data_IF_251463549202
#
_entry.id   IF_251463549202
#
_cell.length_a   1.000
_cell.length_b   1.000
_cell.length_c   1.000
_cell.angle_alpha   90.00
_cell.angle_beta   90.00
_cell.angle_gamma   90.00
#
_symmetry.space_group_name_H-M   'P 1'
#
loop_
_entity.id
_entity.type
_entity.pdbx_description
1 polymer ?
#
# COMPACT_ATOMS: atom_id res chain seq x y z
N UNK A 1 -19.22 39.34 2.04
CA UNK A 1 -18.07 38.72 1.06
C UNK A 1 -17.44 38.29 2.66
N UNK A 2 -17.05 36.75 1.88
CA UNK A 2 -16.52 35.34 2.45
C UNK A 2 -17.20 35.11 3.39
N UNK A 3 -17.43 33.59 3.44
CA UNK A 3 -16.17 32.66 3.17
C UNK A 3 -17.06 31.48 3.14
N UNK A 4 -16.96 30.65 2.18
CA UNK A 4 -17.31 29.27 1.74
C UNK A 4 -16.96 28.20 2.80
N UNK A 5 -17.52 27.79 3.97
CA UNK A 5 -17.58 26.59 4.70
C UNK A 5 -18.32 25.26 3.77
N UNK A 6 -17.30 25.07 3.28
CA UNK A 6 -17.53 23.49 2.21
C UNK A 6 -17.75 22.60 3.31
N UNK A 7 -18.59 22.32 4.22
CA UNK A 7 -18.78 20.83 4.82
C UNK A 7 -18.56 19.70 3.79
N UNK A 8 -17.35 19.27 3.65
CA UNK A 8 -17.73 18.08 3.08
C UNK A 8 -18.61 16.59 3.98
N UNK A 9 -19.46 16.58 3.03
CA UNK A 9 -20.08 15.29 3.45
C UNK A 9 -20.50 14.21 2.92
N UNK A 10 -19.86 12.80 3.64
CA UNK A 10 -20.52 11.21 3.41
C UNK A 10 -20.19 10.84 1.98
N UNK A 11 -20.38 11.71 1.40
CA UNK A 11 -20.28 11.32 -0.69
C UNK A 11 -19.10 11.21 -0.72
N UNK A 12 -18.19 11.56 -0.56
CA UNK A 12 -16.44 11.92 -0.72
C UNK A 12 -16.40 10.74 -0.40
N UNK A 13 -16.65 9.81 1.49
CA UNK A 13 -16.03 9.14 1.44
C UNK A 13 -16.72 7.46 0.38
N UNK A 14 -18.18 7.74 0.21
CA UNK A 14 -18.53 6.71 -0.66
C UNK A 14 -17.72 6.57 -1.73
N UNK A 15 -17.70 7.75 -2.63
CA UNK A 15 -16.72 7.71 -4.13
C UNK A 15 -15.27 6.90 -3.67
N UNK A 16 -14.32 7.42 -2.58
CA UNK A 16 -13.05 7.44 -2.55
C UNK A 16 -12.90 5.73 -2.20
N UNK A 17 -14.32 5.02 -0.97
CA UNK A 17 -14.20 3.61 -1.22
C UNK A 17 -14.66 2.82 -2.16
N UNK A 18 -15.33 3.33 -3.13
CA UNK A 18 -15.80 2.74 -4.54
C UNK A 18 -14.64 2.30 -5.32
N UNK A 19 -13.82 3.53 -5.14
CA UNK A 19 -12.66 3.58 -6.19
C UNK A 19 -11.46 2.63 -5.86
N UNK A 20 -11.23 2.61 -4.37
CA UNK A 20 -10.38 1.92 -3.99
C UNK A 20 -10.57 -0.27 -3.92
N UNK A 21 -12.27 0.07 -3.86
CA UNK A 21 -13.09 -1.47 -4.48
C UNK A 21 -12.78 -1.98 -6.07
N UNK A 22 -12.68 -0.66 -7.14
CA UNK A 22 -12.84 -1.40 -7.97
C UNK A 22 -10.99 -1.91 -8.60
N UNK A 23 -9.93 -0.67 -8.03
CA UNK A 23 -8.68 -0.75 -8.61
C UNK A 23 -8.45 -2.62 -8.07
N UNK A 24 -8.95 -2.61 -6.82
CA UNK A 24 -8.37 -4.08 -6.53
C UNK A 24 -8.56 -5.11 -6.99
N UNK A 25 -9.43 -5.60 -7.88
CA UNK A 25 -9.99 -6.03 -8.96
C UNK A 25 -8.94 -5.92 -10.38
N UNK A 26 -8.47 -5.21 -10.35
CA UNK A 26 -7.42 -4.59 -11.27
C UNK A 26 -6.63 -5.74 -11.55
N UNK A 27 -5.61 -5.70 -10.38
CA UNK A 27 -4.63 -6.96 -10.66
C UNK A 27 -4.89 -8.04 -10.66
N UNK A 28 -4.43 -8.40 -11.69
CA UNK A 28 -4.59 -10.56 -11.92
C UNK A 28 -3.32 -10.87 -11.50
N UNK A 29 -3.45 -11.13 -10.04
CA UNK A 29 -2.88 -11.36 -8.93
C UNK A 29 -1.75 -12.89 -9.98
N UNK A 30 -2.59 -14.02 -10.79
CA UNK A 30 -2.52 -15.15 -10.94
C UNK A 30 -0.96 -15.22 -12.50
N UNK A 31 -1.68 -14.15 -12.98
CA UNK A 31 -1.43 -14.65 -14.32
C UNK A 31 -0.24 -12.86 -14.61
N UNK A 32 -0.11 -12.07 -13.82
CA UNK A 32 0.73 -11.01 -14.64
C UNK A 32 1.82 -11.28 -13.81
N UNK A 33 2.95 -10.80 -14.50
CA UNK A 33 4.36 -11.19 -14.24
C UNK A 33 4.81 -9.95 -12.40
N UNK A 34 5.72 -10.60 -11.69
CA UNK A 34 5.85 -9.81 -10.71
C UNK A 34 6.32 -8.52 -11.39
N UNK A 35 7.25 -8.51 -12.60
CA UNK A 35 7.88 -6.88 -12.52
C UNK A 35 6.30 -5.95 -13.01
N UNK A 36 5.57 -6.33 -13.80
CA UNK A 36 4.52 -5.47 -14.36
C UNK A 36 3.41 -5.49 -13.04
N UNK A 37 3.85 -6.26 -12.35
CA UNK A 37 2.72 -5.84 -10.79
C UNK A 37 3.20 -5.20 -9.92
N UNK A 38 4.71 -5.40 -9.66
CA UNK A 38 5.52 -4.53 -8.98
C UNK A 38 5.62 -2.82 -9.32
N UNK A 39 5.45 -2.56 -10.97
CA UNK A 39 5.50 -1.34 -11.57
C UNK A 39 3.98 -0.58 -10.88
N UNK A 40 3.05 -1.56 -11.18
CA UNK A 40 1.51 -0.77 -10.77
C UNK A 40 2.05 -0.37 -9.48
N UNK A 41 1.87 -1.42 -8.61
CA UNK A 41 1.70 -1.33 -7.22
C UNK A 41 2.67 0.41 -6.45
N UNK A 42 3.72 0.17 -7.45
CA UNK A 42 4.68 1.66 -7.08
C UNK A 42 4.37 2.45 -7.83
N UNK A 43 3.27 2.71 -8.49
CA UNK A 43 2.55 3.70 -9.44
C UNK A 43 1.31 4.36 -8.64
N UNK A 44 0.47 3.24 -8.13
CA UNK A 44 -1.32 4.23 -7.87
C UNK A 44 -1.27 3.04 -6.23
N UNK A 45 -1.42 3.94 -5.50
CA UNK A 45 -1.53 3.85 -3.82
C UNK A 45 -3.40 2.46 -3.20
N UNK A 46 -3.95 1.91 -4.45
CA UNK A 46 -4.76 1.59 -4.30
C UNK A 46 -5.03 0.10 -3.32
N UNK A 47 -3.72 -0.35 -3.08
CA UNK A 47 -3.78 -1.76 -2.30
C UNK A 47 -3.11 -1.08 -0.77
N UNK A 48 -2.85 0.06 -0.37
CA UNK A 48 -2.95 0.69 1.10
C UNK A 48 -4.02 0.19 2.30
N UNK A 49 -4.99 0.33 1.48
CA UNK A 49 -6.46 -0.24 2.26
C UNK A 49 -6.72 -1.33 2.58
N UNK A 50 -5.78 -2.42 2.77
CA UNK A 50 -5.28 -3.93 2.18
C UNK A 50 -4.34 -4.22 3.44
N UNK A 51 -3.37 -3.34 4.17
CA UNK A 51 -2.42 -3.46 5.16
C UNK A 51 -3.12 -3.20 6.21
N UNK A 52 -3.17 -3.67 7.39
CA UNK A 52 -3.62 -3.14 8.54
C UNK A 52 -2.71 -1.46 8.86
N UNK A 53 -3.65 -0.80 9.65
CA UNK A 53 -3.16 0.26 9.78
C UNK A 53 -1.74 0.39 10.78
N UNK A 54 -0.98 1.37 10.34
CA UNK A 54 0.17 1.45 11.01
C UNK A 54 0.03 1.68 12.46
N UNK A 55 0.34 1.01 13.53
CA UNK A 55 0.23 1.55 15.01
C UNK A 55 1.73 1.55 15.80
N UNK A 56 1.27 1.90 17.14
CA UNK A 56 2.43 2.44 17.73
C UNK A 56 3.29 3.86 17.19
N UNK A 57 4.28 4.09 17.07
CA UNK A 57 5.23 4.86 16.66
C UNK A 57 5.04 5.08 15.46
N UNK A 58 4.89 3.66 14.40
CA UNK A 58 4.72 4.27 13.18
C UNK A 58 3.21 4.47 12.56
N UNK A 59 2.25 5.17 13.76
CA UNK A 59 1.20 5.58 13.05
C UNK A 59 0.91 6.35 12.11
N UNK A 60 1.69 7.61 12.32
CA UNK A 60 2.09 8.26 11.00
C UNK A 60 3.33 8.18 9.97
N UNK A 61 3.45 7.04 9.51
CA UNK A 61 3.79 6.67 8.45
C UNK A 61 2.96 5.89 7.42
N UNK A 62 3.60 6.13 6.40
CA UNK A 62 2.71 5.14 5.11
C UNK A 62 3.37 3.70 4.85
N UNK A 63 2.41 2.93 4.43
CA UNK A 63 3.16 2.05 3.43
C UNK A 63 4.30 2.75 2.07
N UNK A 64 5.00 1.60 1.57
CA UNK A 64 5.18 1.97 0.27
C UNK A 64 5.92 0.34 -0.35
N UNK A 65 5.76 0.05 -1.56
CA UNK A 65 6.49 -0.99 -2.54
C UNK A 65 7.76 -0.73 -2.45
N UNK A 66 8.54 -1.83 -1.71
CA UNK A 66 9.77 -2.01 -1.71
C UNK A 66 10.63 -2.94 -2.91
N UNK A 67 11.66 -3.78 -2.99
CA UNK A 67 12.13 -4.64 -3.54
C UNK A 67 11.05 -6.15 -3.79
N UNK A 68 11.36 -6.59 -5.06
CA UNK A 68 11.16 -7.49 -5.71
C UNK A 68 11.84 -8.59 -5.71
N UNK A 69 11.44 -9.94 -5.01
CA UNK A 69 12.35 -11.18 -5.30
C UNK A 69 11.44 -12.23 -6.54
N UNK A 70 12.12 -12.81 -7.30
CA UNK A 70 12.00 -14.09 -8.27
C UNK A 70 12.61 -15.06 -7.69
N UNK A 71 10.92 -16.23 -7.40
CA UNK A 71 11.38 -17.45 -6.13
C UNK A 71 9.80 -18.06 -6.33
N UNK A 72 9.84 -19.40 -6.48
CA UNK A 72 8.83 -20.06 -7.27
C UNK A 72 8.39 -20.56 -5.52
N UNK A 73 7.21 -19.87 -5.60
CA UNK A 73 6.58 -20.28 -4.50
C UNK A 73 4.96 -20.79 -3.99
N UNK A 74 5.17 -22.11 -3.54
CA UNK A 74 3.68 -23.19 -3.70
C UNK A 74 2.65 -22.33 -2.84
N UNK A 75 2.77 -20.88 -2.67
CA UNK A 75 1.80 -19.96 -2.98
C UNK A 75 1.00 -19.39 -2.66
N UNK A 76 -0.62 -19.19 -2.84
CA UNK A 76 -1.56 -18.56 -3.20
C UNK A 76 -1.29 -17.04 -3.82
N UNK A 77 -1.24 -16.71 -5.19
CA UNK A 77 -1.18 -15.18 -5.65
C UNK A 77 -2.20 -14.66 -4.94
N UNK A 78 -1.77 -13.61 -4.28
CA UNK A 78 -2.40 -12.01 -4.26
C UNK A 78 -2.40 -12.28 -2.57
N UNK A 79 -1.61 -13.63 -1.80
CA UNK A 79 -1.73 -13.46 -0.64
C UNK A 79 -0.67 -12.43 -0.24
N UNK A 80 -0.95 -11.66 1.32
CA UNK A 80 -0.17 -10.37 1.63
C UNK A 80 0.06 -11.41 3.23
N UNK A 81 1.10 -11.57 3.54
CA UNK A 81 0.99 -12.10 4.81
C UNK A 81 2.43 -10.95 5.66
N UNK A 82 2.45 -11.08 6.82
CA UNK A 82 3.40 -10.74 7.51
C UNK A 82 5.04 -10.81 7.78
N UNK A 83 5.70 -10.21 7.71
CA UNK A 83 7.34 -10.42 8.10
C UNK A 83 7.91 -9.62 8.93
N UNK A 84 9.24 -9.89 9.51
CA UNK A 84 9.35 -8.75 10.50
C UNK A 84 10.21 -7.63 10.31
N UNK A 85 10.24 -6.99 8.62
CA UNK A 85 10.84 -5.84 7.85
C UNK A 85 9.47 -5.54 7.06
N UNK A 86 8.15 -6.18 7.51
CA UNK A 86 6.65 -5.33 7.23
C UNK A 86 6.10 -6.67 6.31
N UNK A 87 5.50 -6.75 5.05
CA UNK A 87 4.21 -7.33 4.73
C UNK A 87 4.92 -8.04 3.60
N UNK A 88 4.83 -9.06 2.94
CA UNK A 88 5.26 -9.25 1.35
C UNK A 88 3.63 -9.78 0.82
N UNK A 89 3.60 -9.73 -0.40
CA UNK A 89 2.82 -9.90 -1.31
C UNK A 89 2.68 -10.89 -2.63
N UNK A 90 2.38 -12.78 -2.21
CA UNK A 90 3.02 -13.44 -3.00
C UNK A 90 2.18 -13.26 -4.67
N UNK A 91 3.02 -13.58 -5.82
CA UNK A 91 2.98 -13.55 -7.13
C UNK A 91 3.71 -14.79 -7.56
N UNK A 92 2.82 -15.34 -8.90
CA UNK A 92 3.06 -16.45 -9.35
C UNK A 92 4.73 -17.02 -9.59
N UNK A 93 5.21 -16.01 -9.91
CA UNK A 93 6.85 -16.11 -10.13
C UNK A 93 7.83 -15.46 -9.42
N UNK A 94 7.20 -14.67 -8.01
CA UNK A 94 7.98 -14.42 -7.19
C UNK A 94 6.82 -13.50 -5.93
N UNK A 95 7.81 -12.25 -4.83
CA UNK A 95 7.65 -12.06 -4.35
C UNK A 95 7.78 -10.73 -4.15
N UNK A 96 6.83 -9.32 -3.44
CA UNK A 96 7.19 -7.90 -3.35
C UNK A 96 6.95 -7.85 -1.89
N UNK A 97 8.53 -7.12 -1.62
CA UNK A 97 7.93 -6.47 -0.50
C UNK A 97 7.19 -4.97 0.10
N UNK A 98 6.29 -5.21 1.03
CA UNK A 98 5.86 -3.52 1.39
C UNK A 98 6.73 -3.26 2.90
N UNK A 99 6.98 -2.33 2.83
CA UNK A 99 8.06 -1.84 3.98
C UNK A 99 7.08 -0.27 4.14
N UNK A 100 7.47 0.03 5.50
CA UNK A 100 6.89 1.27 6.03
C UNK A 100 7.75 2.67 5.32
N UNK A 101 7.32 3.43 4.55
CA UNK A 101 7.93 4.73 3.75
C UNK A 101 8.84 5.51 5.26
N UNK A 102 9.80 5.20 4.86
CA UNK A 102 11.01 5.75 5.95
C UNK A 102 11.15 7.16 5.17
N UNK A 103 10.50 8.41 5.79
CA UNK A 103 10.97 9.96 5.19
C UNK A 103 12.16 10.09 6.32
N UNK A 104 13.39 10.24 5.96
CA UNK A 104 14.57 10.91 7.25
C UNK A 104 14.04 12.15 7.55
N UNK A 105 13.88 13.16 6.57
CA UNK A 105 13.34 14.46 7.10
C UNK A 105 12.93 14.63 8.31
N UNK A 106 11.18 13.94 8.16
CA UNK A 106 10.08 13.92 8.70
C UNK A 106 10.78 13.23 10.31
N UNK A 107 11.70 11.93 10.59
CA UNK A 107 12.61 11.48 11.26
C UNK A 107 13.14 12.58 12.32
N UNK A 108 14.18 12.92 11.67
CA UNK A 108 15.20 13.85 12.57
C UNK A 108 14.25 14.93 12.85
N UNK A 109 13.06 15.44 12.37
CA UNK A 109 12.68 16.74 12.63
C UNK A 109 11.76 16.35 14.37
N UNK A 110 11.44 14.69 14.42
CA UNK A 110 10.55 14.28 16.09
C UNK A 110 11.88 14.06 16.76
N UNK A 111 12.98 14.10 16.54
CA UNK A 111 13.92 13.39 17.18
C UNK A 111 14.62 14.54 18.23
N UNK A 112 14.53 16.02 17.38
CA UNK A 112 14.93 17.17 17.61
C UNK A 112 14.23 17.99 17.87
N UNK A 113 12.88 17.85 18.26
CA UNK A 113 11.92 18.48 18.99
C UNK A 113 10.84 18.20 19.30
#
# INVERSE_FOLDING_TARGET
MSGLHKKWTNGDNYLEKRRTHLYTEMVDWTNWTLEHTWHLLRCTPFWVGRLPDPTGWRRRLDWEIGDRHQTLHNLIPGKIFKTAAGYNVVLQDGLIKIKFKLDPINLVKKLLG
#
